data_IF_529494873788
#
_entry.id   IF_529494873788
#
_cell.length_a   1.000
_cell.length_b   1.000
_cell.length_c   1.000
_cell.angle_alpha   90.00
_cell.angle_beta   90.00
_cell.angle_gamma   90.00
#
_symmetry.space_group_name_H-M   'P 1'
#
loop_
_entity.id
_entity.type
_entity.pdbx_description
1 polymer ?
#
# COMPACT_ATOMS: atom_id res chain seq x y z
N UNK A 1 1.77 -20.87 5.56
CA UNK A 1 0.20 -20.29 6.13
C UNK A 1 0.60 -19.19 5.98
N UNK A 2 -0.03 -18.26 5.49
CA UNK A 2 -0.39 -16.62 5.59
C UNK A 2 -1.65 -15.98 4.63
N UNK A 3 -2.25 -16.06 5.35
CA UNK A 3 -3.33 -16.19 4.60
C UNK A 3 -4.10 -14.38 4.77
N UNK A 4 -2.83 -13.90 4.57
CA UNK A 4 -3.07 -12.10 4.37
C UNK A 4 -2.62 -11.79 3.06
N UNK A 5 -3.67 -11.41 1.91
CA UNK A 5 -2.81 -10.83 0.42
C UNK A 5 -2.29 -9.80 0.61
N UNK A 6 -1.20 -9.63 1.63
CA UNK A 6 -0.32 -8.42 1.83
C UNK A 6 1.10 -9.62 2.04
N UNK A 7 2.24 -8.82 1.23
CA UNK A 7 3.33 -9.34 1.11
C UNK A 7 4.00 -7.90 0.87
N UNK A 8 5.78 -7.99 2.28
CA UNK A 8 5.80 -6.89 2.72
C UNK A 8 7.77 -7.07 2.81
N UNK A 9 8.19 -6.55 1.72
CA UNK A 9 9.66 -6.53 1.60
C UNK A 9 10.61 -5.09 1.34
N UNK A 10 11.80 -4.97 2.04
CA UNK A 10 12.41 -4.43 2.28
C UNK A 10 13.50 -3.83 0.64
N UNK A 11 13.22 -2.11 0.87
CA UNK A 11 13.55 -1.97 -0.33
C UNK A 11 15.12 -1.66 -0.32
N UNK A 12 16.07 -2.34 -0.46
CA UNK A 12 17.83 -2.33 -0.97
C UNK A 12 18.43 -2.75 0.68
N UNK A 13 17.60 -3.69 1.79
CA UNK A 13 17.73 -4.14 3.22
C UNK A 13 17.58 -2.80 4.23
N UNK A 14 16.70 -1.90 3.36
CA UNK A 14 16.75 -0.84 4.42
C UNK A 14 15.76 -1.00 4.78
N UNK A 15 16.15 -0.49 6.07
CA UNK A 15 14.59 -0.49 7.31
C UNK A 15 13.88 0.99 7.19
N UNK A 16 14.49 1.95 6.56
CA UNK A 16 13.73 2.98 6.01
C UNK A 16 12.62 3.22 5.00
N UNK A 17 12.94 1.86 4.21
CA UNK A 17 11.80 1.88 2.91
C UNK A 17 11.08 0.30 2.75
N UNK A 18 10.12 0.61 2.69
CA UNK A 18 9.28 -0.45 2.84
C UNK A 18 8.35 -0.33 1.25
N UNK A 19 8.34 -1.86 0.73
CA UNK A 19 7.51 -1.95 0.07
C UNK A 19 6.18 -3.17 -0.05
N UNK A 20 5.25 -2.88 0.04
CA UNK A 20 3.86 -3.36 0.59
C UNK A 20 2.97 -4.15 -0.73
N UNK A 21 3.11 -4.90 -1.27
CA UNK A 21 2.27 -5.80 -2.30
C UNK A 21 0.74 -6.15 -1.88
N UNK A 22 -0.26 -5.85 -1.96
CA UNK A 22 -1.61 -5.91 -1.83
C UNK A 22 -1.73 -6.53 -3.05
N UNK A 23 -2.29 -7.88 -2.69
CA UNK A 23 -3.09 -8.49 -3.87
C UNK A 23 -4.49 -8.05 -4.19
N UNK A 24 -5.30 -8.93 -5.45
CA UNK A 24 -6.60 -8.38 -5.41
C UNK A 24 -7.55 -9.11 -4.18
N UNK A 25 -7.20 -10.12 -3.49
CA UNK A 25 -7.81 -10.76 -2.79
C UNK A 25 -7.40 -10.58 -1.61
N UNK A 26 -6.91 -9.65 -1.26
CA UNK A 26 -6.74 -7.89 0.35
C UNK A 26 -8.12 -7.72 0.14
N UNK A 27 -8.46 -7.34 -0.95
CA UNK A 27 -9.50 -5.94 -1.15
C UNK A 27 -11.55 -6.97 -1.18
N UNK A 28 -12.36 -6.50 -1.12
CA UNK A 28 -13.21 -6.61 -1.04
C UNK A 28 -13.94 -6.97 -2.46
N UNK A 29 -14.36 -8.57 -2.90
CA UNK A 29 -14.69 -8.84 -4.21
C UNK A 29 -15.63 -7.82 -4.65
N UNK A 30 -16.28 -7.60 -4.38
CA UNK A 30 -17.11 -5.96 -4.65
C UNK A 30 -16.29 -4.95 -5.11
N UNK A 31 -15.50 -4.32 -4.62
CA UNK A 31 -14.52 -3.37 -4.66
C UNK A 31 -14.09 -2.83 -6.26
N UNK A 32 -14.06 -2.25 -6.99
CA UNK A 32 -14.08 -1.52 -8.22
C UNK A 32 -12.25 -1.59 -8.27
N UNK A 33 -11.49 -1.54 -7.41
CA UNK A 33 -10.25 -1.90 -6.96
C UNK A 33 -9.98 -3.43 -7.47
N UNK A 34 -10.60 -4.23 -6.94
CA UNK A 34 -10.09 -6.01 -6.94
C UNK A 34 -10.53 -6.10 -8.65
N UNK A 35 -11.66 -5.38 -8.90
CA UNK A 35 -11.94 -5.36 -10.07
C UNK A 35 -10.75 -4.76 -11.79
N UNK A 36 -10.36 -3.94 -11.06
CA UNK A 36 -9.17 -3.24 -11.77
C UNK A 36 -7.96 -3.66 -11.55
N UNK A 37 -7.65 -4.41 -10.89
CA UNK A 37 -6.83 -5.35 -10.46
C UNK A 37 -6.68 -6.89 -10.98
N UNK A 38 -7.72 -7.06 -10.92
CA UNK A 38 -8.09 -8.50 -12.22
C UNK A 38 -7.53 -7.90 -13.37
N UNK A 39 -8.62 -7.31 -14.27
CA UNK A 39 -8.16 -6.62 -15.72
C UNK A 39 -6.81 -6.57 -15.75
N UNK A 40 -5.91 -5.94 -15.08
CA UNK A 40 -4.21 -5.80 -14.88
C UNK A 40 -3.73 -6.83 -15.16
N UNK A 41 -4.19 -7.92 -14.27
CA UNK A 41 -3.21 -9.15 -14.48
C UNK A 41 -3.83 -10.14 -15.63
N UNK A 42 -5.28 -9.94 -15.64
CA UNK A 42 -5.41 -10.34 -17.25
C UNK A 42 -5.01 -9.73 -18.87
N UNK A 43 -4.65 -9.00 -18.55
CA UNK A 43 -4.02 -7.92 -19.57
C UNK A 43 -2.50 -8.24 -19.75
N UNK A 44 -1.71 -8.20 -18.00
CA UNK A 44 0.00 -8.94 -18.13
C UNK A 44 0.12 -9.80 -18.59
N UNK A 45 -1.34 -11.06 -18.59
CA UNK A 45 -0.78 -12.45 -18.38
C UNK A 45 0.17 -12.71 -16.98
N UNK A 46 -0.20 -12.41 -15.91
CA UNK A 46 0.79 -12.49 -14.79
C UNK A 46 -0.05 -11.44 -13.56
N UNK A 47 0.29 -11.96 -12.21
CA UNK A 47 -0.07 -11.87 -10.98
C UNK A 47 0.03 -9.77 -10.67
N UNK A 48 -0.84 -9.12 -10.77
CA UNK A 48 -0.16 -7.41 -10.34
C UNK A 48 -0.94 -7.25 -9.11
N UNK A 49 -0.17 -6.91 -8.03
CA UNK A 49 -0.52 -6.38 -6.85
C UNK A 49 -0.65 -5.09 -7.07
N UNK A 50 -1.24 -4.27 -5.84
CA UNK A 50 -1.06 -2.95 -5.39
C UNK A 50 0.23 -2.76 -4.52
N UNK A 51 0.84 -1.82 -5.07
CA UNK A 51 2.31 -1.55 -4.52
C UNK A 51 2.06 -0.60 -3.67
N UNK A 52 2.04 -0.33 -2.58
CA UNK A 52 2.75 0.53 -1.77
C UNK A 52 3.66 0.81 -1.27
N UNK A 53 4.47 1.94 -1.29
CA UNK A 53 5.97 2.37 -0.58
C UNK A 53 5.58 2.99 0.32
N UNK A 54 6.30 2.67 1.38
CA UNK A 54 5.84 3.77 2.66
C UNK A 54 8.16 3.81 2.95
N UNK A 55 8.16 5.31 3.12
CA UNK A 55 9.28 6.06 3.90
C UNK A 55 8.94 6.62 5.17
N UNK A 56 10.05 5.77 5.83
CA UNK A 56 10.42 6.18 7.38
C UNK A 56 11.29 7.07 7.47
N UNK A 57 10.82 8.24 8.23
CA UNK A 57 12.04 9.60 8.13
C UNK A 57 12.73 9.44 9.34
N UNK A 58 13.84 9.77 9.55
CA UNK A 58 14.62 9.74 10.88
C UNK A 58 13.40 10.24 12.34
N UNK A 59 12.84 10.77 11.71
CA UNK A 59 11.85 11.74 12.93
C UNK A 59 11.01 10.67 13.19
N UNK A 60 10.32 9.48 12.78
CA UNK A 60 9.94 8.74 13.00
C UNK A 60 10.11 7.53 14.79
N UNK A 61 8.86 7.63 15.19
CA UNK A 61 7.90 8.12 15.05
C UNK A 61 6.95 8.88 15.33
N UNK A 62 8.01 10.07 15.70
CA UNK A 62 7.27 11.52 15.73
C UNK A 62 6.64 12.24 14.62
N UNK A 63 7.33 11.66 13.73
CA UNK A 63 6.77 12.18 12.41
C UNK A 63 6.35 11.06 11.33
N UNK A 64 5.12 11.18 11.10
CA UNK A 64 4.63 10.00 9.99
C UNK A 64 5.34 9.36 8.70
N UNK A 65 5.22 7.90 8.88
CA UNK A 65 5.59 7.60 7.25
C UNK A 65 5.48 8.31 5.64
N UNK A 66 6.00 8.16 5.34
CA UNK A 66 5.75 8.49 3.59
C UNK A 66 4.64 7.74 3.14
N UNK A 67 3.86 7.58 2.67
CA UNK A 67 3.09 6.29 2.22
C UNK A 67 2.50 6.69 0.71
N UNK A 68 2.72 6.35 -0.74
CA UNK A 68 2.70 6.39 -1.34
C UNK A 68 2.28 5.26 -2.37
N UNK A 69 1.50 5.31 -3.51
CA UNK A 69 1.18 4.31 -4.35
C UNK A 69 2.18 4.04 -5.83
N UNK A 70 2.93 3.39 -5.48
CA UNK A 70 4.04 2.66 -6.23
C UNK A 70 3.98 2.20 -7.79
N UNK A 71 3.03 1.72 -8.12
CA UNK A 71 2.61 0.55 -8.80
C UNK A 71 0.78 0.14 -8.54
N UNK A 72 -0.18 -0.30 -9.47
CA UNK A 72 -0.31 0.46 -10.86
C UNK A 72 -0.28 2.02 -10.85
N UNK A 73 -0.40 2.61 -11.42
CA UNK A 73 -0.94 4.04 -11.16
C UNK A 73 -2.61 3.97 -11.29
N UNK A 74 -3.02 4.04 -10.23
CA UNK A 74 -4.67 4.35 -10.24
C UNK A 74 -4.67 5.68 -10.23
N UNK A 75 -6.11 5.63 -11.26
CA UNK A 75 -6.91 7.05 -11.49
C UNK A 75 -7.84 7.04 -10.52
N UNK A 76 -8.32 6.98 -9.36
CA UNK A 76 -9.06 7.20 -8.44
C UNK A 76 -9.31 8.45 -7.86
N UNK A 77 -10.80 8.82 -7.42
CA UNK A 77 -10.96 10.23 -7.09
C UNK A 77 -10.40 10.34 -5.66
N UNK A 78 -9.64 9.15 -4.86
CA UNK A 78 -8.42 9.69 -3.27
C UNK A 78 -7.23 9.39 -3.90
N UNK A 79 -7.22 9.48 -5.55
CA UNK A 79 -5.35 9.36 -5.51
C UNK A 79 -5.49 10.71 -6.00
N UNK A 80 -4.37 11.77 -5.75
CA UNK A 80 -4.26 12.91 -5.83
C UNK A 80 -2.34 12.98 -6.46
N UNK A 81 -1.82 12.79 -7.52
CA UNK A 81 -0.55 12.35 -8.10
C UNK A 81 -0.08 11.34 -7.46
N UNK A 82 -0.50 10.37 -7.37
CA UNK A 82 0.14 9.00 -6.37
C UNK A 82 -0.05 8.93 -5.31
N UNK A 83 -0.46 10.46 -4.49
CA UNK A 83 -0.37 10.41 -3.65
C UNK A 83 -1.53 9.54 -2.86
N UNK A 84 -1.99 8.35 -2.05
CA UNK A 84 -3.24 8.15 -1.27
C UNK A 84 -3.46 9.27 -0.19
N UNK A 85 -4.69 9.73 -0.86
CA UNK A 85 -5.07 10.85 -0.05
C UNK A 85 -6.35 9.83 1.36
N UNK A 86 -5.10 9.56 1.83
CA UNK A 86 -5.64 8.73 3.21
C UNK A 86 -6.12 9.56 4.43
N UNK A 87 -6.83 10.00 4.35
CA UNK A 87 -7.64 10.73 5.70
C UNK A 87 -6.44 10.26 7.73
N UNK A 88 -5.94 9.34 7.13
CA UNK A 88 -5.30 8.49 8.66
C UNK A 88 -3.87 9.21 8.18
N UNK A 89 -3.82 9.77 6.88
CA UNK A 89 -2.11 10.51 7.37
C UNK A 89 -2.03 11.44 7.77
N UNK A 90 -3.44 12.63 7.81
CA UNK A 90 -3.25 14.03 8.43
C UNK A 90 -3.32 13.56 9.81
N UNK A 91 -3.60 12.76 10.46
CA UNK A 91 -4.26 12.61 12.05
C UNK A 91 -3.20 11.54 12.37
N UNK A 92 -2.07 11.62 12.14
CA UNK A 92 -0.88 10.74 12.60
C UNK A 92 -0.76 10.89 14.14
N UNK A 93 -1.36 9.68 15.33
CA UNK A 93 -0.94 9.23 16.41
C UNK A 93 0.51 8.27 16.35
N UNK A 94 1.59 8.29 17.09
CA UNK A 94 2.30 7.43 17.46
C UNK A 94 1.93 6.47 17.85
N UNK A 95 0.44 6.16 18.28
CA UNK A 95 0.14 4.53 18.92
C UNK A 95 -0.68 3.84 18.32
N UNK A 96 0.10 3.09 17.02
CA UNK A 96 0.05 2.16 15.94
C UNK A 96 0.11 0.68 16.42
N UNK A 97 0.94 1.16 17.00
CA UNK A 97 1.86 -0.26 17.23
C UNK A 97 1.38 -1.49 18.50
N UNK A 98 -0.09 -1.04 18.97
CA UNK A 98 -0.31 -1.43 20.97
C UNK A 98 -1.44 -1.95 19.90
N UNK A 99 -1.72 -3.40 19.49
CA UNK A 99 -3.33 -4.10 19.68
C UNK A 99 -2.85 -5.01 20.88
N UNK A 100 -3.24 -5.11 21.78
CA UNK A 100 -3.52 -6.55 23.21
C UNK A 100 -3.81 -7.19 21.96
#
# INVERSE_FOLDING_TARGET
GSATGAEIELVNDSLQVWEVKLFDWAFDESSPLTRDLQELAEEADDLVPLVLRLHFPDEFPFAPPLVYVASPVLSSEFVFDGALCMEMLVDWQPAYGNVE
#
